data_IF_741012598973
#
_entry.id   IF_741012598973
#
_cell.length_a   1.000
_cell.length_b   1.000
_cell.length_c   1.000
_cell.angle_alpha   90.00
_cell.angle_beta   90.00
_cell.angle_gamma   90.00
#
_symmetry.space_group_name_H-M   'P 1'
#
loop_
_entity.id
_entity.type
_entity.pdbx_description
1 polymer ?
#
# COMPACT_ATOMS: atom_id res chain seq x y z
N UNK A 1 -1.41 -41.74 -2.46
CA UNK A 1 -0.62 -41.24 -3.12
C UNK A 1 -0.48 -39.74 -2.18
N UNK A 2 0.49 -39.52 -1.58
CA UNK A 2 0.91 -38.23 -0.16
C UNK A 2 1.41 -37.11 -0.80
N UNK A 3 0.93 -36.08 -0.90
CA UNK A 3 1.80 -34.38 -1.28
C UNK A 3 3.05 -34.87 -0.57
N UNK A 4 4.03 -34.14 -0.58
CA UNK A 4 5.21 -33.93 0.51
C UNK A 4 5.07 -32.67 1.23
N UNK A 5 5.13 -33.05 2.74
CA UNK A 5 4.65 -31.53 3.57
C UNK A 5 5.50 -30.23 3.32
N UNK A 6 6.47 -30.29 2.69
CA UNK A 6 6.99 -29.14 1.83
C UNK A 6 5.82 -28.27 1.55
N UNK A 7 5.01 -28.91 0.40
CA UNK A 7 4.18 -28.65 -0.59
C UNK A 7 2.62 -27.78 0.15
N UNK A 8 2.59 -28.72 1.45
CA UNK A 8 1.46 -28.22 2.24
C UNK A 8 2.10 -27.06 3.03
N UNK A 9 2.98 -26.63 3.69
CA UNK A 9 3.53 -25.83 4.14
C UNK A 9 3.61 -24.58 3.44
N UNK A 10 3.73 -24.90 2.56
CA UNK A 10 3.90 -23.44 1.55
C UNK A 10 2.88 -22.25 0.96
N UNK A 11 1.88 -22.94 0.93
CA UNK A 11 0.18 -22.98 0.61
C UNK A 11 -0.18 -22.36 2.39
N UNK A 12 0.41 -22.50 3.37
CA UNK A 12 0.18 -21.97 4.58
C UNK A 12 0.81 -20.66 4.85
N UNK A 13 2.10 -19.88 4.29
CA UNK A 13 2.31 -18.80 4.66
C UNK A 13 1.69 -17.68 4.44
N UNK A 14 1.32 -16.98 4.92
CA UNK A 14 0.73 -15.81 5.13
C UNK A 14 1.54 -14.69 4.59
N UNK A 15 0.85 -14.60 3.16
CA UNK A 15 2.18 -13.31 1.80
C UNK A 15 2.26 -12.40 2.76
N UNK A 16 3.71 -11.74 3.24
CA UNK A 16 3.89 -10.93 3.92
C UNK A 16 2.68 -9.66 3.50
N UNK A 17 2.79 -8.50 4.61
CA UNK A 17 1.70 -8.29 4.73
C UNK A 17 1.93 -6.95 3.36
N UNK A 18 0.92 -6.11 2.40
CA UNK A 18 1.08 -5.73 1.49
C UNK A 18 1.87 -3.98 2.31
N UNK A 19 2.76 -3.89 2.08
CA UNK A 19 3.81 -2.52 1.93
C UNK A 19 2.11 -1.39 2.51
N UNK A 20 2.09 -0.67 3.35
CA UNK A 20 1.01 0.08 3.61
C UNK A 20 1.04 1.56 2.49
N UNK A 21 -0.04 1.60 1.51
CA UNK A 21 0.77 2.50 0.46
C UNK A 21 -0.08 3.43 0.63
N UNK A 22 -0.37 3.68 1.53
CA UNK A 22 -1.96 5.03 2.43
C UNK A 22 -1.65 5.27 3.91
N UNK A 23 -1.58 6.86 3.55
CA UNK A 23 -1.53 7.61 5.14
C UNK A 23 -2.65 8.46 5.26
N UNK A 24 -3.10 8.24 6.52
CA UNK A 24 -3.90 9.70 6.68
C UNK A 24 -3.52 11.28 6.56
N UNK A 25 -4.35 12.22 6.56
CA UNK A 25 -4.24 13.19 6.06
C UNK A 25 -4.32 14.28 7.43
N UNK A 26 -3.34 14.76 7.89
CA UNK A 26 -3.25 15.49 9.11
C UNK A 26 -4.45 16.39 9.40
N UNK A 27 -4.81 17.15 8.27
CA UNK A 27 -5.53 18.05 8.06
C UNK A 27 -7.15 17.68 8.00
N UNK A 28 -7.72 16.36 7.56
CA UNK A 28 -8.98 16.34 6.89
C UNK A 28 -9.06 14.56 7.46
N UNK A 29 -8.01 14.00 8.15
CA UNK A 29 -8.25 12.30 8.94
C UNK A 29 -8.48 11.56 7.40
N UNK A 30 -8.50 11.89 5.76
CA UNK A 30 -8.91 11.37 4.77
C UNK A 30 -8.00 10.49 4.65
N UNK A 31 -7.75 9.13 3.36
CA UNK A 31 -7.33 8.04 3.29
C UNK A 31 -6.28 9.25 2.25
N UNK A 32 -5.19 9.05 2.13
CA UNK A 32 -4.85 8.95 0.76
C UNK A 32 -2.87 8.54 0.61
N UNK A 33 -2.52 8.70 -0.59
CA UNK A 33 -1.51 7.71 -1.18
C UNK A 33 0.02 8.41 -0.56
N UNK A 34 0.56 8.07 -0.24
CA UNK A 34 2.14 8.25 0.55
C UNK A 34 2.79 9.02 -0.47
N UNK A 35 2.51 9.53 -1.80
CA UNK A 35 3.46 9.73 -2.42
C UNK A 35 2.63 11.47 -2.65
N UNK A 36 0.96 11.51 -2.08
CA UNK A 36 0.30 13.17 -2.05
C UNK A 36 0.71 13.93 -1.91
N UNK A 37 1.79 15.12 -2.63
CA UNK A 37 2.03 16.31 -2.23
C UNK A 37 0.90 17.42 -2.11
N UNK A 38 -0.33 17.24 -2.35
CA UNK A 38 -1.74 17.69 -2.14
C UNK A 38 -2.36 16.60 -1.91
N UNK A 39 -3.76 17.10 -0.57
CA UNK A 39 -4.78 16.24 -0.24
C UNK A 39 -5.79 16.01 -1.68
N UNK A 40 -6.37 15.18 -2.07
CA UNK A 40 -7.77 15.50 -3.08
C UNK A 40 -9.27 15.62 -2.28
N UNK A 41 -8.77 15.98 -1.10
CA UNK A 41 -10.35 15.88 -0.03
C UNK A 41 -10.45 17.80 0.00
N UNK A 42 -8.76 17.74 0.88
CA UNK A 42 -8.96 18.89 1.42
C UNK A 42 -7.79 20.11 1.03
N UNK A 43 -7.24 19.92 -0.21
CA UNK A 43 -6.44 20.36 -0.83
C UNK A 43 -5.64 21.19 -0.35
N UNK A 44 -4.79 20.70 0.74
CA UNK A 44 -3.87 20.90 1.72
C UNK A 44 -2.41 20.43 1.17
N UNK A 45 -1.15 21.39 1.06
CA UNK A 45 -0.39 20.35 0.64
C UNK A 45 0.55 19.76 1.68
N UNK A 46 0.84 18.56 1.22
CA UNK A 46 1.29 17.85 2.74
C UNK A 46 3.00 17.51 2.41
N UNK A 47 3.86 17.05 3.55
CA UNK A 47 4.86 17.17 3.75
C UNK A 47 5.58 15.71 2.96
N UNK A 48 6.23 15.40 1.83
CA UNK A 48 6.87 14.46 1.36
C UNK A 48 7.40 13.36 1.96
N UNK A 49 6.97 12.38 2.65
CA UNK A 49 7.37 11.40 3.40
C UNK A 49 7.85 10.31 2.23
N UNK A 50 9.42 10.07 1.91
CA UNK A 50 9.61 9.18 1.02
C UNK A 50 9.13 7.41 1.26
N UNK A 51 8.61 7.05 0.82
CA UNK A 51 9.03 5.11 0.60
C UNK A 51 8.13 5.02 -0.46
N UNK A 52 8.84 4.97 -1.76
CA UNK A 52 8.60 4.49 -2.90
C UNK A 52 8.45 3.43 -3.02
N UNK A 53 7.87 3.01 -4.58
CA UNK A 53 7.70 2.93 -5.67
C UNK A 53 6.77 1.91 -6.35
N UNK A 54 6.71 1.68 -7.58
CA UNK A 54 5.40 2.18 -8.44
C UNK A 54 4.52 0.87 -9.41
N UNK A 55 3.02 1.14 -9.52
CA UNK A 55 2.83 0.16 -10.09
C UNK A 55 1.22 1.61 -10.65
N UNK A 56 1.60 1.72 -12.40
CA UNK A 56 0.80 2.57 -12.71
C UNK A 56 -0.40 1.82 -13.33
N UNK A 57 -1.34 1.77 -12.89
CA UNK A 57 -2.67 1.20 -13.06
C UNK A 57 -3.80 2.44 -13.01
N UNK A 58 -3.66 3.58 -13.50
CA UNK A 58 -4.42 4.56 -14.20
C UNK A 58 -4.19 4.52 -15.55
N UNK A 59 -4.58 3.34 -16.37
CA UNK A 59 -4.88 3.64 -17.77
C UNK A 59 -6.12 3.82 -18.18
N UNK A 60 -5.97 5.00 -19.08
CA UNK A 60 -7.74 5.41 -19.52
C UNK A 60 -8.51 4.83 -19.62
#
# INVERSE_FOLDING_TARGET
IVRPVNALMDRFKPRPAATPTTRECPYCLSTIPLKATRCAYCTAQLPPTEEPSPARAQEV
#
